data_IF_199964846286
#
_entry.id   IF_199964846286
#
_cell.length_a   1.000
_cell.length_b   1.000
_cell.length_c   1.000
_cell.angle_alpha   90.00
_cell.angle_beta   90.00
_cell.angle_gamma   90.00
#
_symmetry.space_group_name_H-M   'P 1'
#
loop_
_entity.id
_entity.type
_entity.pdbx_description
1 polymer ?
#
# COMPACT_ATOMS: atom_id res chain seq x y z
N UNK A 1 -32.91 14.19 66.06
CA UNK A 1 -32.12 14.72 65.32
C UNK A 1 -30.82 14.54 64.94
N UNK A 2 -30.69 12.93 65.19
CA UNK A 2 -29.61 11.40 64.67
C UNK A 2 -30.08 11.47 63.89
N UNK A 3 -30.81 10.87 62.75
CA UNK A 3 -31.02 10.46 61.59
C UNK A 3 -31.01 11.59 60.48
N UNK A 4 -31.19 12.38 60.35
CA UNK A 4 -30.87 13.77 59.69
C UNK A 4 -29.22 13.76 59.55
N UNK A 5 -28.76 13.84 60.89
CA UNK A 5 -27.52 13.90 60.90
C UNK A 5 -26.67 13.19 59.99
N UNK A 6 -26.75 11.43 60.10
CA UNK A 6 -26.47 11.06 59.49
C UNK A 6 -26.49 10.64 57.97
N UNK A 7 -27.32 11.17 57.62
CA UNK A 7 -28.03 11.89 55.77
C UNK A 7 -26.98 13.00 55.60
N UNK A 8 -26.83 13.93 56.01
CA UNK A 8 -25.27 14.54 55.82
C UNK A 8 -24.19 14.25 55.79
N UNK A 9 -24.11 13.24 56.60
CA UNK A 9 -22.43 12.57 56.80
C UNK A 9 -22.55 11.66 55.65
N UNK A 10 -23.28 10.53 55.20
CA UNK A 10 -23.09 10.00 54.29
C UNK A 10 -22.85 10.41 52.79
N UNK A 11 -23.39 11.23 52.91
CA UNK A 11 -24.03 12.94 51.63
C UNK A 11 -22.19 13.33 51.48
N UNK A 12 -21.59 13.78 52.59
CA UNK A 12 -20.23 14.80 52.54
C UNK A 12 -19.60 13.42 52.46
N UNK A 13 -19.39 11.82 52.49
CA UNK A 13 -18.51 11.28 52.35
C UNK A 13 -18.56 10.61 51.20
N UNK A 14 -20.17 10.67 50.21
CA UNK A 14 -19.52 10.26 49.22
C UNK A 14 -19.52 11.30 48.11
N UNK A 15 -19.42 12.77 48.74
CA UNK A 15 -19.15 13.69 47.51
C UNK A 15 -17.00 13.37 47.76
N UNK A 16 -16.62 13.50 49.10
CA UNK A 16 -14.90 13.00 49.33
C UNK A 16 -14.50 11.95 48.29
N UNK A 17 -15.45 11.02 48.29
CA UNK A 17 -14.80 9.91 47.29
C UNK A 17 -15.19 10.20 45.94
N UNK A 18 -15.78 11.19 45.96
CA UNK A 18 -16.37 11.72 44.23
C UNK A 18 -15.25 12.13 43.59
N UNK A 19 -14.41 13.06 44.71
CA UNK A 19 -13.35 14.13 43.82
C UNK A 19 -11.68 13.47 44.45
N UNK A 20 -11.96 12.53 45.05
CA UNK A 20 -10.48 12.32 45.37
C UNK A 20 -9.85 11.16 44.10
N UNK A 21 -11.34 10.21 43.18
CA UNK A 21 -10.92 9.16 42.60
C UNK A 21 -10.64 9.81 41.28
N UNK A 22 -10.51 11.03 40.85
CA UNK A 22 -10.17 11.75 39.68
C UNK A 22 -8.86 12.19 39.28
N UNK A 23 -8.04 11.46 40.30
CA UNK A 23 -6.50 12.02 40.43
C UNK A 23 -5.52 10.27 40.18
N UNK A 24 -6.80 9.59 38.81
CA UNK A 24 -5.89 8.84 38.13
C UNK A 24 -5.23 9.11 36.55
N UNK A 25 -4.37 10.25 36.61
CA UNK A 25 -3.57 11.01 35.93
C UNK A 25 -1.75 10.59 36.75
N UNK A 26 -1.73 9.37 37.08
CA UNK A 26 -1.21 8.53 37.49
C UNK A 26 -0.25 7.54 36.66
N UNK A 27 -0.20 7.54 35.68
CA UNK A 27 0.63 6.56 34.34
C UNK A 27 1.82 7.73 34.74
N UNK A 28 2.86 7.10 35.66
CA UNK A 28 4.58 7.54 35.50
C UNK A 28 4.34 6.77 33.94
N UNK A 29 4.44 7.34 32.85
CA UNK A 29 4.89 7.31 31.50
C UNK A 29 6.45 7.28 31.92
N UNK A 30 6.91 5.51 32.19
CA UNK A 30 8.12 5.51 31.42
C UNK A 30 8.19 5.90 29.74
N UNK A 31 9.41 6.96 29.66
CA UNK A 31 9.46 7.19 28.23
C UNK A 31 9.39 6.04 27.55
N UNK A 32 7.79 5.96 26.69
CA UNK A 32 8.06 4.59 25.52
C UNK A 32 8.56 5.32 24.17
N UNK A 33 10.12 4.97 24.36
CA UNK A 33 10.42 5.43 23.04
C UNK A 33 9.81 4.80 22.13
N UNK A 34 9.10 5.86 21.17
CA UNK A 34 8.46 5.16 20.37
C UNK A 34 9.35 4.86 19.04
N UNK A 35 9.90 3.88 18.64
CA UNK A 35 10.84 3.78 17.38
C UNK A 35 9.68 3.60 16.17
N UNK A 36 9.07 4.48 15.29
CA UNK A 36 9.00 4.71 14.69
C UNK A 36 9.45 3.69 13.23
N UNK A 37 8.63 3.33 12.64
CA UNK A 37 8.92 3.17 10.78
C UNK A 37 9.22 4.20 10.23
N UNK A 38 10.12 4.44 9.19
CA UNK A 38 10.68 5.18 7.95
C UNK A 38 9.56 5.12 6.87
N UNK A 39 9.03 6.12 6.07
CA UNK A 39 8.28 5.34 5.14
C UNK A 39 8.87 6.54 4.07
N UNK A 40 9.23 5.74 2.63
CA UNK A 40 9.14 6.50 1.64
C UNK A 40 8.42 6.01 0.54
N UNK A 41 8.09 7.34 -0.11
CA UNK A 41 7.01 6.99 -0.95
C UNK A 41 7.53 7.01 -2.44
N UNK A 42 7.24 7.00 -3.90
CA UNK A 42 7.56 7.88 -5.01
C UNK A 42 6.33 6.93 -6.10
N UNK A 43 6.46 7.94 -6.90
CA UNK A 43 5.07 7.61 -7.99
C UNK A 43 5.93 7.56 -9.57
N UNK A 44 5.47 6.55 -9.91
CA UNK A 44 6.12 6.45 -11.39
C UNK A 44 5.50 6.45 -12.77
N UNK A 45 5.19 7.48 -13.61
CA UNK A 45 4.44 8.04 -14.91
C UNK A 45 4.95 6.75 -16.10
N UNK A 46 4.17 6.03 -16.07
CA UNK A 46 5.00 5.25 -17.61
C UNK A 46 4.41 4.95 -19.10
N UNK A 47 4.74 5.89 -19.75
CA UNK A 47 4.23 6.09 -20.91
C UNK A 47 4.56 5.11 -21.78
N UNK A 48 3.65 4.60 -23.11
CA UNK A 48 4.23 3.43 -23.69
C UNK A 48 5.53 3.06 -24.46
N UNK A 49 5.83 4.65 -25.00
CA UNK A 49 7.28 4.28 -25.23
C UNK A 49 8.25 3.97 -24.33
N UNK A 50 8.24 3.73 -23.05
CA UNK A 50 9.13 3.74 -22.14
C UNK A 50 9.39 2.20 -21.54
N UNK A 51 8.16 1.08 -21.85
CA UNK A 51 8.08 -0.10 -22.22
C UNK A 51 9.09 -1.00 -23.63
N UNK A 52 10.01 -1.48 -22.88
CA UNK A 52 10.93 -2.49 -23.74
C UNK A 52 10.71 -4.08 -23.73
N UNK A 53 9.99 -4.38 -24.96
CA UNK A 53 10.22 -5.95 -25.16
C UNK A 53 11.15 -6.52 -25.00
N UNK A 54 11.43 -7.57 -24.04
CA UNK A 54 12.39 -8.68 -23.87
C UNK A 54 12.09 -10.19 -24.34
N UNK A 55 12.41 -10.36 -25.18
CA UNK A 55 11.99 -11.78 -26.20
C UNK A 55 13.04 -12.65 -25.94
N UNK A 56 13.69 -12.85 -24.37
CA UNK A 56 13.99 -13.47 -23.69
C UNK A 56 13.03 -14.36 -22.86
N UNK A 57 12.88 -13.71 -22.43
CA UNK A 57 11.29 -13.87 -20.97
C UNK A 57 9.49 -13.24 -21.68
N UNK A 58 9.55 -12.77 -23.03
CA UNK A 58 8.13 -12.42 -23.60
C UNK A 58 7.45 -11.97 -22.62
N UNK A 59 8.32 -10.86 -22.22
CA UNK A 59 7.07 -9.55 -21.66
C UNK A 59 7.72 -7.90 -22.13
N UNK A 60 7.55 -7.32 -21.45
CA UNK A 60 7.56 -5.54 -21.76
C UNK A 60 8.34 -5.32 -20.15
N UNK A 61 9.31 -4.41 -20.25
CA UNK A 61 10.16 -4.25 -19.23
C UNK A 61 10.16 -2.97 -19.08
N UNK A 62 10.26 -1.80 -17.53
CA UNK A 62 10.75 -0.92 -17.24
C UNK A 62 11.60 -0.81 -16.38
N UNK A 63 12.67 -0.14 -16.46
CA UNK A 63 13.48 0.14 -14.76
C UNK A 63 13.39 1.59 -14.34
N UNK A 64 13.34 1.42 -13.04
CA UNK A 64 13.43 2.86 -11.98
C UNK A 64 14.51 3.05 -11.00
N UNK A 65 15.41 4.07 -11.51
CA UNK A 65 15.82 3.94 -10.62
C UNK A 65 15.56 4.39 -8.57
N UNK A 66 16.11 3.83 -7.59
CA UNK A 66 15.16 4.15 -6.31
C UNK A 66 16.46 3.67 -5.62
N UNK A 67 16.99 5.29 -5.31
CA UNK A 67 18.61 5.02 -4.46
C UNK A 67 18.15 4.81 -2.49
N UNK A 68 16.59 4.99 -2.66
CA UNK A 68 16.08 4.77 -0.98
C UNK A 68 16.06 3.60 -0.78
N UNK A 69 16.24 2.70 -1.94
CA UNK A 69 15.84 1.07 -1.80
C UNK A 69 17.42 0.72 -1.82
N UNK A 70 17.56 1.26 -0.52
CA UNK A 70 19.00 0.72 -0.07
C UNK A 70 19.23 -1.34 0.40
N UNK A 71 20.33 -1.61 0.92
CA UNK A 71 20.65 -3.10 1.50
C UNK A 71 19.65 -3.08 2.66
N UNK A 72 19.77 -2.01 3.28
CA UNK A 72 18.89 -2.27 4.71
C UNK A 72 17.62 -2.39 4.25
N UNK A 73 16.89 -1.54 3.38
CA UNK A 73 15.58 -1.42 3.31
C UNK A 73 14.96 -2.70 2.67
N UNK A 74 15.97 -3.54 1.57
CA UNK A 74 15.67 -4.70 0.94
C UNK A 74 15.89 -6.18 1.64
N UNK A 75 16.57 -5.96 3.10
CA UNK A 75 16.42 -7.46 3.80
C UNK A 75 15.73 -6.97 4.88
N UNK A 76 15.81 -5.68 5.56
CA UNK A 76 14.65 -5.86 6.59
C UNK A 76 13.25 -4.65 6.34
N UNK A 77 13.21 -4.18 5.66
CA UNK A 77 12.22 -3.33 5.02
C UNK A 77 10.95 -4.25 4.29
N UNK A 78 9.85 -3.33 4.33
CA UNK A 78 8.83 -3.89 3.39
C UNK A 78 8.71 -2.99 2.14
N UNK A 79 8.87 -3.59 1.05
CA UNK A 79 8.80 -2.74 -0.44
C UNK A 79 6.81 -3.25 -1.14
N UNK A 80 6.31 -2.19 -1.35
CA UNK A 80 5.45 -2.70 -2.10
C UNK A 80 4.70 -1.55 -3.61
N UNK A 81 4.38 -1.87 -4.45
CA UNK A 81 3.99 -1.44 -5.82
C UNK A 81 2.89 -1.68 -5.59
N UNK A 82 2.10 -0.64 -6.12
CA UNK A 82 0.56 -0.16 -6.31
C UNK A 82 0.84 0.26 -7.95
N UNK A 83 -0.55 -0.57 -8.94
CA UNK A 83 -0.99 0.66 -9.99
C UNK A 83 -1.88 1.08 -9.66
N UNK A 84 -2.68 2.04 -10.46
CA UNK A 84 -3.81 2.97 -10.38
C UNK A 84 -4.35 2.74 -11.60
N UNK A 85 -5.66 2.62 -10.93
CA UNK A 85 -6.91 2.33 -12.20
C UNK A 85 -7.47 3.28 -12.44
N UNK A 86 -8.20 3.75 -13.71
CA UNK A 86 -8.25 5.23 -13.82
C UNK A 86 -8.28 6.42 -12.43
N UNK A 87 -6.84 6.65 -12.71
CA UNK A 87 -6.18 7.68 -12.08
C UNK A 87 -6.92 8.93 -12.41
N UNK A 88 -7.65 9.59 -10.69
CA UNK A 88 -8.08 10.99 -11.05
C UNK A 88 -9.48 11.38 -11.62
N UNK A 89 -9.96 9.81 -11.66
CA UNK A 89 -11.69 9.50 -11.88
C UNK A 89 -11.94 9.35 -10.80
N UNK A 90 -13.47 9.47 -10.28
CA UNK A 90 -14.14 8.90 -9.40
C UNK A 90 -14.24 7.48 -8.55
N UNK A 91 -13.64 6.04 -9.83
CA UNK A 91 -13.64 5.01 -9.63
C UNK A 91 -12.26 4.83 -9.64
N UNK A 92 -11.26 6.10 -9.36
CA UNK A 92 -10.05 5.47 -9.14
C UNK A 92 -9.90 4.24 -8.13
N UNK A 93 -8.87 3.21 -8.05
CA UNK A 93 -8.61 2.52 -7.57
C UNK A 93 -7.03 2.12 -7.59
N UNK A 94 -6.64 2.15 -6.29
CA UNK A 94 -5.25 1.38 -6.27
C UNK A 94 -5.00 -0.19 -6.22
N UNK A 95 -4.57 -0.78 -6.88
CA UNK A 95 -3.93 -2.52 -6.69
C UNK A 95 -2.87 -2.75 -6.34
N UNK A 96 -2.78 -3.63 -5.25
CA UNK A 96 -1.22 -3.87 -5.12
C UNK A 96 -1.02 -4.51 -6.32
N UNK A 97 0.76 -5.08 -6.10
CA UNK A 97 1.24 -5.79 -7.38
C UNK A 97 2.02 -6.88 -6.61
N UNK A 98 2.10 -7.92 -7.28
CA UNK A 98 1.57 -8.18 -9.28
C UNK A 98 0.04 -8.35 -8.62
N UNK A 99 -0.49 -8.13 -9.76
CA UNK A 99 -2.26 -8.61 -10.21
C UNK A 99 -2.19 -9.05 -11.38
N UNK A 100 -3.77 -10.03 -11.84
CA UNK A 100 -3.70 -10.24 -13.22
C UNK A 100 -4.99 -9.57 -13.65
N UNK A 101 -5.29 -9.27 -14.82
CA UNK A 101 -6.48 -8.49 -15.21
C UNK A 101 -6.88 -9.88 -16.21
N UNK A 102 -7.98 -10.33 -16.26
CA UNK A 102 -8.50 -11.58 -17.02
C UNK A 102 -10.02 -10.43 -17.94
N UNK A 103 -9.71 -10.77 -19.17
CA UNK A 103 -11.03 -10.14 -20.19
C UNK A 103 -11.41 -11.24 -20.71
N UNK A 104 -12.89 -11.49 -21.58
CA UNK A 104 -13.49 -12.07 -22.21
C UNK A 104 -13.44 -11.11 -23.50
N UNK A 105 -12.92 -12.66 -24.64
CA UNK A 105 -12.95 -11.78 -26.07
C UNK A 105 -14.04 -12.45 -26.46
N UNK A 106 -15.07 -12.09 -27.39
CA UNK A 106 -15.83 -12.10 -28.05
C UNK A 106 -15.25 -13.04 -29.80
N UNK A 107 -16.00 -13.85 -29.85
CA UNK A 107 -15.05 -14.80 -31.01
C UNK A 107 -15.68 -14.50 -32.49
N UNK A 108 -17.04 -13.53 -32.54
CA UNK A 108 -17.98 -13.50 -33.16
C UNK A 108 -18.83 -14.54 -34.00
N UNK A 109 -18.77 -15.87 -33.46
CA UNK A 109 -19.09 -16.88 -33.70
C UNK A 109 -20.28 -17.26 -32.39
N UNK A 110 -20.47 -16.58 -31.33
CA UNK A 110 -21.49 -16.70 -29.82
C UNK A 110 -20.12 -17.56 -29.20
N UNK A 111 -19.18 -17.74 -29.38
CA UNK A 111 -18.22 -18.37 -28.20
C UNK A 111 -17.18 -17.18 -27.39
N UNK A 112 -16.71 -17.25 -26.47
CA UNK A 112 -16.01 -16.70 -25.84
C UNK A 112 -14.93 -17.50 -25.49
N UNK A 113 -13.28 -16.03 -25.92
CA UNK A 113 -12.10 -16.58 -25.00
C UNK A 113 -11.91 -15.27 -23.80
N UNK A 114 -11.07 -16.09 -23.17
CA UNK A 114 -10.36 -15.22 -22.25
C UNK A 114 -9.02 -14.86 -22.55
N UNK A 115 -8.32 -13.69 -22.26
CA UNK A 115 -6.99 -13.36 -22.27
C UNK A 115 -6.75 -12.87 -20.88
N UNK A 116 -5.09 -12.93 -20.46
CA UNK A 116 -4.80 -12.52 -19.32
C UNK A 116 -3.56 -11.68 -19.76
N UNK A 117 -3.42 -10.14 -18.73
CA UNK A 117 -2.75 -9.35 -18.88
C UNK A 117 -2.41 -9.38 -17.18
N UNK A 118 -0.89 -9.43 -17.13
CA UNK A 118 0.00 -9.45 -15.67
C UNK A 118 0.78 -8.35 -15.75
N UNK A 119 0.65 -8.03 -15.05
CA UNK A 119 1.16 -6.46 -14.55
C UNK A 119 2.19 -6.65 -13.01
N UNK A 120 3.18 -7.05 -12.64
CA UNK A 120 4.14 -6.96 -12.03
C UNK A 120 5.55 -6.32 -11.80
N UNK A 121 5.74 -6.60 -10.33
CA UNK A 121 7.31 -5.50 -10.07
C UNK A 121 8.41 -6.81 -9.70
N UNK A 122 9.69 -6.03 -9.69
CA UNK A 122 10.97 -6.76 -8.91
C UNK A 122 11.61 -5.58 -8.39
N UNK A 123 12.23 -5.92 -7.15
CA UNK A 123 12.83 -5.37 -6.49
C UNK A 123 14.51 -5.90 -6.61
N UNK A 124 15.23 -4.80 -6.98
CA UNK A 124 16.74 -4.58 -6.74
C UNK A 124 17.81 -3.79 -6.17
N UNK A 125 18.32 -4.06 -5.41
CA UNK A 125 18.56 -2.85 -4.50
C UNK A 125 19.44 -2.12 -5.24
N UNK A 126 18.42 -0.89 -4.93
CA UNK A 126 18.81 1.08 -5.70
C UNK A 126 17.82 1.33 -7.13
N UNK A 127 17.28 -0.32 -7.22
CA UNK A 127 16.09 -0.01 -8.37
C UNK A 127 14.65 -1.32 -8.62
N UNK A 128 13.57 -0.54 -9.04
CA UNK A 128 12.68 -1.05 -9.32
C UNK A 128 12.42 -2.02 -11.32
N UNK A 129 12.08 -2.85 -11.18
CA UNK A 129 11.43 -3.40 -12.29
C UNK A 129 9.79 -3.75 -12.57
N UNK A 130 9.11 -2.99 -13.51
CA UNK A 130 8.09 -2.70 -13.92
C UNK A 130 8.02 -4.11 -14.93
N UNK A 131 6.85 -4.97 -15.12
CA UNK A 131 6.75 -6.03 -16.52
C UNK A 131 5.26 -5.95 -16.10
N UNK A 132 4.72 -5.82 -17.39
CA UNK A 132 3.73 -6.39 -18.60
C UNK A 132 3.95 -7.58 -19.14
N UNK A 133 2.96 -8.81 -18.90
CA UNK A 133 3.02 -10.00 -19.95
C UNK A 133 1.56 -10.41 -20.05
N UNK A 134 1.18 -10.83 -21.35
CA UNK A 134 0.48 -11.67 -21.68
C UNK A 134 0.14 -12.48 -22.14
N UNK A 135 -0.77 -12.97 -21.48
CA UNK A 135 -1.15 -14.81 -21.69
C UNK A 135 -0.74 -15.66 -23.03
N UNK A 136 -0.56 -14.61 -23.97
CA UNK A 136 -0.07 -15.63 -25.37
C UNK A 136 1.43 -15.60 -25.30
N UNK A 137 2.13 -14.48 -24.69
CA UNK A 137 3.61 -14.47 -24.77
C UNK A 137 4.08 -13.63 -25.96
N UNK A 138 3.63 -13.23 -27.07
CA UNK A 138 3.46 -12.50 -27.95
C UNK A 138 4.41 -11.08 -28.02
N UNK A 139 4.92 -10.29 -28.36
CA UNK A 139 4.70 -8.84 -28.50
C UNK A 139 3.43 -8.70 -29.72
N UNK A 140 2.74 -7.49 -28.75
CA UNK A 140 1.75 -6.67 -29.28
C UNK A 140 1.72 -5.58 -28.72
N UNK A 141 2.07 -4.26 -29.16
CA UNK A 141 2.22 -3.58 -28.73
C UNK A 141 1.06 -1.88 -28.46
N UNK A 142 -0.15 -3.31 -28.82
CA UNK A 142 -1.01 -2.23 -28.74
C UNK A 142 -2.06 -2.70 -27.28
N UNK A 143 -1.29 -3.42 -27.00
CA UNK A 143 -1.50 -4.25 -25.49
C UNK A 143 -0.99 -3.07 -24.35
N UNK A 144 -0.34 -2.38 -24.50
CA UNK A 144 0.54 -1.07 -24.22
C UNK A 144 -0.10 0.04 -23.75
N UNK A 145 -0.97 0.65 -22.99
CA UNK A 145 -1.65 1.90 -22.48
C UNK A 145 -1.14 2.85 -22.67
N UNK A 146 -1.56 3.97 -22.97
CA UNK A 146 -0.58 5.59 -23.06
C UNK A 146 0.20 5.56 -21.96
N UNK A 147 -0.46 5.56 -20.70
CA UNK A 147 0.16 5.64 -19.71
C UNK A 147 -0.48 4.92 -18.63
N UNK A 148 0.58 4.08 -17.79
CA UNK A 148 0.19 3.60 -16.25
C UNK A 148 0.84 4.91 -15.12
N UNK A 149 0.18 4.72 -13.81
CA UNK A 149 0.52 5.21 -12.93
C UNK A 149 1.01 4.08 -11.95
N UNK A 150 2.23 4.16 -11.12
CA UNK A 150 2.11 3.44 -10.35
C UNK A 150 2.97 4.17 -8.87
N UNK A 151 2.73 3.63 -7.46
CA UNK A 151 3.27 3.87 -6.52
C UNK A 151 4.09 2.94 -6.15
N UNK A 152 5.30 3.30 -5.41
CA UNK A 152 6.11 2.53 -4.42
C UNK A 152 5.86 3.10 -2.95
N UNK A 153 5.92 2.08 -2.34
CA UNK A 153 6.21 2.27 -0.98
C UNK A 153 7.26 1.75 -0.38
N UNK A 154 7.58 2.26 0.23
CA UNK A 154 9.41 1.46 1.17
C UNK A 154 8.75 1.80 2.84
N UNK A 155 9.29 0.84 3.43
CA UNK A 155 8.57 0.94 4.70
C UNK A 155 9.56 -0.01 5.61
N UNK A 156 10.68 0.54 6.32
CA UNK A 156 11.72 0.18 7.50
C UNK A 156 11.66 0.87 8.72
N UNK A 157 12.67 0.18 9.51
CA UNK A 157 13.06 0.84 11.14
C UNK A 157 14.07 1.24 10.63
N UNK A 158 14.36 2.40 11.06
CA UNK A 158 16.39 3.32 11.44
C UNK A 158 16.61 2.27 12.47
#
# INVERSE_FOLDING_TARGET
MRTRLYKYLVISLLTVFGFTGLTGCGDDITEQYYVGSDIYTTSFDVSRSQWKWNSADNRYECFFNVPQLTQKVYDDGAMNVYVFMNPREDNEVQIPLPDIFTYKIDNGDGTYSTYDERISCDFIIGQVGLYLQTSDLFRDDNVLPEKYEFKLVLTWKD
#
